data_IF_343632083208
#
_entry.id   IF_343632083208
#
_cell.length_a   1.000
_cell.length_b   1.000
_cell.length_c   1.000
_cell.angle_alpha   90.00
_cell.angle_beta   90.00
_cell.angle_gamma   90.00
#
_symmetry.space_group_name_H-M   'P 1'
#
loop_
_entity.id
_entity.type
_entity.pdbx_description
1 polymer ?
#
# COMPACT_ATOMS: atom_id res chain seq x y z
N UNK A 1 -10.53 38.21 8.74
CA UNK A 1 -9.39 37.85 9.84
C UNK A 1 -7.99 37.67 8.33
N UNK A 2 -6.49 38.51 8.38
CA UNK A 2 -5.78 38.62 7.49
C UNK A 2 -5.67 36.97 7.59
N UNK A 3 -4.24 36.77 5.79
CA UNK A 3 -4.00 35.77 5.77
C UNK A 3 -3.08 35.04 6.76
N UNK A 4 -2.20 35.39 7.21
CA UNK A 4 -1.46 35.35 8.68
C UNK A 4 -2.13 34.94 9.44
N UNK A 5 -3.27 35.59 10.47
CA UNK A 5 -4.07 35.10 11.27
C UNK A 5 -4.94 33.69 10.99
N UNK A 6 -4.94 33.37 9.81
CA UNK A 6 -5.19 31.94 9.46
C UNK A 6 -4.84 30.49 9.64
N UNK A 7 -4.99 29.14 10.25
CA UNK A 7 -4.41 28.24 10.33
C UNK A 7 -4.13 27.91 9.09
N UNK A 8 -2.94 26.52 9.09
CA UNK A 8 -3.15 26.11 7.45
C UNK A 8 -4.05 25.08 7.17
N UNK A 9 -5.23 24.76 7.27
CA UNK A 9 -5.75 24.14 6.54
C UNK A 9 -6.90 25.53 6.28
N UNK A 10 -7.41 26.45 7.06
CA UNK A 10 -7.89 27.41 6.93
C UNK A 10 -7.45 28.13 5.80
N UNK A 11 -6.13 28.45 6.05
CA UNK A 11 -4.87 29.04 4.36
C UNK A 11 -5.93 28.07 2.94
N UNK A 12 -5.65 26.43 3.27
CA UNK A 12 -6.14 26.15 1.88
C UNK A 12 -6.90 25.69 1.90
N UNK A 13 -8.31 26.15 2.34
CA UNK A 13 -9.80 26.30 2.27
C UNK A 13 -10.05 27.60 1.47
N UNK A 14 -9.36 28.78 2.00
CA UNK A 14 -9.64 29.97 0.90
C UNK A 14 -8.86 29.63 -0.61
N UNK A 15 -7.70 29.12 -0.59
CA UNK A 15 -6.65 28.60 -1.46
C UNK A 15 -8.29 28.33 -2.61
N UNK A 16 -8.22 26.66 -1.83
CA UNK A 16 -9.40 25.92 -3.02
C UNK A 16 -10.48 27.15 -3.75
N UNK A 17 -11.40 28.05 -2.49
CA UNK A 17 -12.66 28.58 -2.77
C UNK A 17 -12.03 29.80 -4.21
N UNK A 18 -10.81 30.60 -3.35
CA UNK A 18 -10.35 31.06 -4.83
C UNK A 18 -10.08 30.54 -6.10
N UNK A 19 -9.26 29.48 -6.55
CA UNK A 19 -9.54 28.21 -7.45
C UNK A 19 -10.85 28.18 -8.17
N UNK A 20 -11.81 27.58 -7.31
CA UNK A 20 -13.29 27.91 -7.49
C UNK A 20 -14.06 28.45 -7.97
N UNK A 21 -13.89 30.17 -7.16
CA UNK A 21 -14.57 31.38 -7.67
C UNK A 21 -15.30 31.70 -8.61
N UNK A 22 -14.21 30.89 -9.97
CA UNK A 22 -14.30 31.33 -11.66
C UNK A 22 -15.04 30.17 -12.02
N UNK A 23 -15.63 29.30 -11.65
CA UNK A 23 -16.63 28.18 -11.48
C UNK A 23 -15.51 27.51 -12.69
N UNK A 24 -14.59 26.75 -12.85
CA UNK A 24 -13.27 26.30 -13.90
C UNK A 24 -14.05 25.10 -14.36
N UNK A 25 -13.85 24.29 -15.24
CA UNK A 25 -14.42 23.03 -16.00
C UNK A 25 -13.01 21.94 -15.52
N UNK A 26 -12.23 22.35 -15.22
CA UNK A 26 -10.34 21.88 -14.96
C UNK A 26 -10.01 22.51 -13.73
N UNK A 27 -9.52 21.37 -12.47
CA UNK A 27 -8.85 22.24 -11.73
C UNK A 27 -7.36 21.32 -11.46
N UNK A 28 -6.15 22.27 -11.37
CA UNK A 28 -5.19 21.57 -11.29
C UNK A 28 -4.18 21.51 -10.27
N UNK A 29 -4.27 20.84 -9.54
CA UNK A 29 -3.47 21.08 -7.67
C UNK A 29 -1.82 20.66 -7.94
N UNK A 30 -1.25 21.51 -6.86
CA UNK A 30 -0.01 20.74 -7.06
C UNK A 30 0.34 20.41 -5.58
N UNK A 31 0.61 19.55 -4.88
CA UNK A 31 1.10 19.51 -3.63
C UNK A 31 -0.49 19.63 -2.73
N UNK A 32 -1.95 19.33 -2.71
CA UNK A 32 -2.79 20.58 -1.95
C UNK A 32 -2.67 19.99 -0.40
N UNK A 33 -2.11 19.42 -0.16
CA UNK A 33 -2.39 18.68 1.12
C UNK A 33 -0.92 18.84 1.87
N UNK A 34 0.01 19.64 1.33
CA UNK A 34 1.48 19.93 1.77
C UNK A 34 1.09 20.84 3.12
N UNK A 35 2.61 20.38 3.51
CA UNK A 35 2.51 21.72 5.11
C UNK A 35 1.35 21.47 5.57
N UNK A 36 0.28 20.39 6.03
CA UNK A 36 -0.96 20.71 6.63
C UNK A 36 -0.39 18.94 7.86
N UNK A 37 -1.02 19.50 8.83
CA UNK A 37 -1.10 18.81 10.03
C UNK A 37 -2.20 17.19 10.06
N UNK A 38 -1.80 16.20 9.78
CA UNK A 38 -2.25 14.71 9.65
C UNK A 38 -3.89 14.50 9.86
N UNK A 39 -3.93 15.07 10.91
CA UNK A 39 -5.70 14.98 11.51
C UNK A 39 -6.48 16.41 10.43
N UNK A 40 -6.32 17.49 10.23
CA UNK A 40 -6.42 18.40 9.09
C UNK A 40 -6.71 18.37 7.86
N UNK A 41 -5.35 17.30 7.85
CA UNK A 41 -5.46 16.64 5.90
C UNK A 41 -6.22 15.81 5.89
N UNK A 42 -6.67 15.07 7.04
CA UNK A 42 -7.60 14.00 6.34
C UNK A 42 -8.86 14.65 6.45
N UNK A 43 -9.38 15.54 6.76
CA UNK A 43 -10.53 16.11 6.58
C UNK A 43 -10.69 17.31 5.57
N UNK A 44 -9.44 17.43 5.15
CA UNK A 44 -9.70 18.19 3.87
C UNK A 44 -9.69 17.27 2.80
N UNK A 45 -9.36 16.21 2.55
CA UNK A 45 -8.95 15.25 1.63
C UNK A 45 -10.83 14.96 1.65
N UNK A 46 -11.06 14.68 2.73
CA UNK A 46 -12.90 14.08 1.95
C UNK A 46 -13.23 15.38 1.82
N UNK A 47 -13.47 16.47 2.41
CA UNK A 47 -14.13 17.41 1.83
C UNK A 47 -13.62 18.04 0.41
N UNK A 48 -12.30 17.82 0.16
CA UNK A 48 -11.98 18.31 -1.42
C UNK A 48 -12.86 17.53 -1.97
N UNK A 49 -12.98 15.95 -2.00
CA UNK A 49 -13.27 14.87 -2.56
C UNK A 49 -14.72 15.08 -3.02
N UNK A 50 -15.92 15.28 -1.87
CA UNK A 50 -17.29 15.61 -1.86
C UNK A 50 -17.16 16.96 -2.73
N UNK A 51 -16.20 18.11 -2.41
CA UNK A 51 -16.94 19.39 -3.20
C UNK A 51 -16.21 18.97 -5.12
N UNK A 52 -15.34 18.37 -4.83
CA UNK A 52 -15.07 18.26 -6.75
C UNK A 52 -16.56 17.48 -7.29
N UNK A 53 -16.92 16.00 -6.46
CA UNK A 53 -18.02 15.28 -6.71
C UNK A 53 -19.44 16.56 -7.07
N UNK A 54 -19.76 16.95 -6.13
CA UNK A 54 -20.98 17.96 -5.95
C UNK A 54 -20.39 19.02 -7.44
N UNK A 55 -19.67 19.39 -7.65
CA UNK A 55 -19.42 20.77 -8.51
C UNK A 55 -19.38 19.93 -9.84
N UNK A 56 -19.22 18.69 -10.05
CA UNK A 56 -19.29 17.93 -11.33
C UNK A 56 -17.79 18.56 -12.21
N UNK A 57 -16.93 18.91 -11.11
CA UNK A 57 -15.40 19.15 -11.94
C UNK A 57 -14.55 18.18 -12.29
N UNK A 58 -14.18 18.38 -12.75
CA UNK A 58 -12.40 17.57 -13.64
C UNK A 58 -11.20 17.83 -12.89
N UNK A 59 -11.01 17.42 -12.24
CA UNK A 59 -9.42 17.70 -11.08
C UNK A 59 -8.75 16.73 -11.46
N UNK A 60 -7.22 17.48 -11.72
CA UNK A 60 -5.77 16.79 -11.75
C UNK A 60 -4.97 17.40 -10.51
N UNK A 61 -4.64 16.66 -9.42
CA UNK A 61 -3.53 16.67 -8.44
C UNK A 61 -2.08 16.07 -8.55
N UNK A 62 -1.33 16.32 -8.25
CA UNK A 62 -0.01 15.96 -8.15
C UNK A 62 0.27 15.74 -6.81
N UNK A 63 0.77 14.37 -6.22
CA UNK A 63 1.04 14.56 -4.92
C UNK A 63 2.05 13.16 -4.74
N UNK A 64 3.30 13.36 -4.15
CA UNK A 64 3.82 12.14 -3.27
C UNK A 64 3.58 11.42 -2.71
N UNK A 65 2.73 11.94 -1.50
CA UNK A 65 2.14 11.38 -0.66
C UNK A 65 0.81 10.03 -1.31
N UNK A 66 1.03 8.55 -1.33
CA UNK A 66 0.43 7.24 -1.95
C UNK A 66 -1.03 7.40 -0.97
N UNK A 67 -1.08 7.58 0.21
CA UNK A 67 -2.35 7.68 0.88
C UNK A 67 -3.20 8.77 0.39
N UNK A 68 -3.31 9.85 -0.36
CA UNK A 68 -3.57 10.82 -1.00
C UNK A 68 -4.22 10.64 -1.99
N UNK A 69 -3.28 9.92 -3.19
CA UNK A 69 -3.79 9.47 -4.68
C UNK A 69 -4.60 8.54 -4.55
N UNK A 70 -4.24 7.29 -3.09
CA UNK A 70 -5.84 6.23 -2.95
C UNK A 70 -6.96 6.74 -2.82
N UNK A 71 -7.00 7.83 -1.61
CA UNK A 71 -8.28 8.16 -1.37
C UNK A 71 -9.23 9.26 -1.84
N UNK A 72 -8.41 10.09 -2.95
CA UNK A 72 -9.35 11.19 -3.05
C UNK A 72 -9.05 10.47 -4.72
N UNK A 73 -8.74 10.02 -5.80
CA UNK A 73 -8.66 10.51 -7.08
C UNK A 73 -9.32 8.75 -7.55
N UNK A 74 -10.17 9.26 -8.70
CA UNK A 74 -10.54 8.35 -9.50
C UNK A 74 -9.88 7.24 -10.16
N UNK A 75 -8.66 8.09 -10.58
CA UNK A 75 -8.32 7.11 -11.59
C UNK A 75 -6.46 7.81 -10.66
N UNK A 76 -5.49 6.87 -11.24
CA UNK A 76 -4.10 7.27 -10.65
C UNK A 76 -3.03 7.14 -11.81
N UNK A 77 -2.32 8.11 -12.19
CA UNK A 77 -1.40 7.65 -13.03
C UNK A 77 -0.07 7.79 -12.36
N UNK A 78 0.93 6.86 -12.36
CA UNK A 78 2.54 6.64 -11.74
C UNK A 78 3.35 7.18 -12.65
N UNK A 79 4.05 8.04 -12.37
CA UNK A 79 5.19 8.64 -12.96
C UNK A 79 6.22 8.75 -12.71
N UNK A 80 7.39 7.87 -13.65
CA UNK A 80 8.41 7.83 -13.35
C UNK A 80 9.65 8.45 -14.14
N UNK A 81 10.69 9.30 -13.60
CA UNK A 81 11.75 10.10 -14.70
C UNK A 81 10.98 10.20 -16.21
N UNK A 82 9.84 10.88 -15.88
CA UNK A 82 8.67 11.40 -17.17
C UNK A 82 8.19 10.64 -17.91
N UNK A 83 7.96 9.10 -17.66
CA UNK A 83 7.41 8.19 -18.18
C UNK A 83 6.49 7.82 -17.27
N UNK A 84 5.21 7.50 -17.89
CA UNK A 84 3.90 6.70 -17.27
C UNK A 84 4.37 5.56 -17.04
N UNK A 85 4.29 4.92 -15.94
CA UNK A 85 4.73 3.73 -15.42
C UNK A 85 3.65 2.41 -15.71
N UNK A 86 2.29 3.44 -14.76
CA UNK A 86 0.84 2.87 -14.91
C UNK A 86 -0.20 4.12 -15.02
N UNK A 87 -0.94 3.74 -15.45
CA UNK A 87 -2.39 3.81 -15.12
C UNK A 87 -3.64 3.46 -14.64
N UNK A 88 -4.13 4.07 -13.93
CA UNK A 88 -5.93 2.75 -13.49
C UNK A 88 -6.47 3.60 -12.51
N UNK A 89 -7.81 3.25 -12.01
CA UNK A 89 -8.39 3.13 -10.61
C UNK A 89 -7.19 2.90 -9.47
N UNK A 90 -7.36 3.22 -8.43
CA UNK A 90 -6.46 3.39 -6.83
C UNK A 90 -6.45 1.54 -6.43
N UNK A 91 -7.45 0.94 -7.31
CA UNK A 91 -7.66 -0.51 -6.84
C UNK A 91 -6.90 -1.26 -8.12
N UNK A 92 -6.70 -0.75 -9.10
CA UNK A 92 -6.09 -1.83 -10.44
C UNK A 92 -4.92 -1.18 -9.68
N UNK A 93 -3.89 0.03 -9.85
CA UNK A 93 -2.73 0.19 -9.74
C UNK A 93 -2.23 -0.61 -8.52
N UNK A 94 -2.63 -0.41 -7.62
CA UNK A 94 -2.47 -1.70 -6.19
C UNK A 94 -2.56 -2.87 -6.21
N UNK A 95 -3.71 -3.68 -6.78
CA UNK A 95 -3.94 -4.95 -6.74
C UNK A 95 -2.77 -5.76 -8.08
N UNK A 96 -2.99 -5.19 -9.27
CA UNK A 96 -2.36 -5.45 -10.12
C UNK A 96 -0.93 -4.57 -11.13
N UNK A 97 0.00 -4.24 -10.06
CA UNK A 97 0.79 -3.37 -11.05
C UNK A 97 1.56 -4.43 -12.17
N UNK A 98 1.91 -3.05 -13.20
CA UNK A 98 2.18 -3.72 -14.24
C UNK A 98 3.85 -3.88 -14.73
N UNK A 99 4.66 -2.92 -13.95
CA UNK A 99 5.78 -2.75 -13.59
C UNK A 99 6.36 -2.96 -12.40
N UNK A 100 7.74 -3.41 -12.24
CA UNK A 100 8.49 -3.49 -11.29
C UNK A 100 8.53 -1.80 -10.35
N UNK A 101 8.89 -0.90 -11.39
CA UNK A 101 8.17 0.60 -10.34
C UNK A 101 7.17 0.28 -9.69
N UNK A 102 5.73 -0.32 -10.23
CA UNK A 102 4.39 0.17 -9.82
C UNK A 102 4.16 -0.84 -8.56
N UNK A 103 4.92 -1.96 -8.69
CA UNK A 103 4.70 -3.11 -7.83
C UNK A 103 5.40 -2.68 -6.89
N UNK A 104 6.26 -1.64 -7.06
CA UNK A 104 7.21 -1.52 -5.30
C UNK A 104 7.18 -0.10 -4.91
N UNK A 105 6.33 0.63 -5.71
CA UNK A 105 5.76 1.95 -5.25
C UNK A 105 5.24 1.91 -4.15
N UNK A 106 3.80 1.15 -3.89
CA UNK A 106 2.89 1.35 -2.79
C UNK A 106 3.30 0.72 -1.68
N UNK A 107 3.60 0.91 -0.47
CA UNK A 107 3.66 0.51 0.98
C UNK A 107 5.32 0.29 1.24
N UNK A 108 5.65 -0.41 2.13
CA UNK A 108 6.78 -1.33 2.66
C UNK A 108 7.19 -2.31 1.91
N UNK A 109 7.23 -2.55 0.71
CA UNK A 109 7.21 -3.81 0.09
C UNK A 109 8.76 -4.53 0.35
N UNK A 110 9.05 -5.70 0.58
CA UNK A 110 10.09 -6.51 0.46
C UNK A 110 10.70 -6.70 -0.78
N UNK A 111 11.95 -6.81 -0.97
CA UNK A 111 12.21 -7.36 -2.31
C UNK A 111 13.21 -8.57 -1.83
N UNK A 112 12.69 -10.14 -2.68
CA UNK A 112 13.11 -10.97 -2.10
C UNK A 112 13.73 -11.69 -3.86
N UNK A 113 15.41 -12.13 -3.82
CA UNK A 113 15.79 -12.76 -4.90
C UNK A 113 15.23 -13.92 -5.45
N UNK A 114 15.32 -14.31 -3.90
CA UNK A 114 14.64 -15.91 -4.53
C UNK A 114 13.30 -16.53 -3.97
N UNK A 115 12.26 -16.26 -4.53
CA UNK A 115 10.76 -16.15 -4.19
C UNK A 115 10.75 -17.60 -3.84
N UNK A 116 11.20 -19.01 -4.00
CA UNK A 116 11.08 -20.52 -3.72
C UNK A 116 11.23 -20.40 -2.04
N UNK A 117 11.67 -19.50 -1.31
CA UNK A 117 11.80 -20.07 -0.39
C UNK A 117 10.38 -19.85 0.09
N UNK A 118 9.44 -19.36 -0.65
CA UNK A 118 8.05 -19.45 0.12
C UNK A 118 6.92 -20.76 -0.62
N UNK A 119 7.05 -21.55 0.00
CA UNK A 119 6.44 -23.05 -0.41
C UNK A 119 4.78 -22.57 -0.95
N UNK A 120 4.50 -23.49 -2.64
CA UNK A 120 3.15 -23.58 -3.28
C UNK A 120 3.10 -22.29 -4.19
N UNK A 121 3.86 -21.11 -4.50
CA UNK A 121 4.35 -20.49 -5.58
C UNK A 121 4.81 -21.66 -6.87
N UNK A 122 4.08 -20.94 -7.95
CA UNK A 122 4.45 -21.41 -9.48
C UNK A 122 5.86 -20.74 -9.79
N UNK A 123 6.85 -21.99 -10.80
CA UNK A 123 7.70 -21.38 -10.83
C UNK A 123 7.64 -20.31 -12.27
N UNK A 124 8.24 -19.06 -12.04
CA UNK A 124 8.37 -18.17 -13.40
C UNK A 124 9.79 -18.40 -14.38
N UNK A 125 9.88 -19.10 -15.45
CA UNK A 125 12.01 -18.86 -15.50
C UNK A 125 12.03 -18.38 -15.68
N UNK A 126 13.29 -17.55 -15.57
CA UNK A 126 13.94 -16.76 -15.78
C UNK A 126 13.65 -15.37 -14.73
N UNK A 127 12.93 -15.75 -13.69
CA UNK A 127 12.48 -14.47 -12.79
C UNK A 127 14.00 -13.93 -12.36
N UNK A 128 13.86 -12.36 -12.02
CA UNK A 128 14.66 -11.72 -11.46
C UNK A 128 14.85 -11.71 -9.78
N UNK A 129 13.67 -11.46 -9.30
CA UNK A 129 12.83 -11.10 -8.08
C UNK A 129 11.76 -11.09 -7.75
N UNK A 130 11.26 -11.34 -6.61
CA UNK A 130 9.96 -11.06 -6.33
C UNK A 130 9.98 -9.48 -5.07
N UNK A 131 8.55 -9.50 -4.94
CA UNK A 131 8.19 -8.68 -4.58
C UNK A 131 7.16 -9.19 -3.42
N UNK A 132 7.30 -8.98 -2.19
CA UNK A 132 6.41 -9.02 -0.93
C UNK A 132 5.71 -7.83 -0.20
N UNK A 133 4.41 -7.46 -0.53
CA UNK A 133 3.94 -6.43 0.06
C UNK A 133 3.49 -6.94 1.91
N UNK A 134 3.67 -5.97 2.76
CA UNK A 134 3.37 -6.63 4.53
C UNK A 134 1.59 -7.26 4.60
N UNK A 135 0.92 -6.47 3.60
CA UNK A 135 -0.51 -6.93 3.87
C UNK A 135 -0.77 -8.15 3.12
N UNK A 136 0.26 -8.94 2.80
CA UNK A 136 -0.01 -10.36 1.89
C UNK A 136 0.78 -11.22 3.01
N UNK A 137 1.56 -11.35 4.34
CA UNK A 137 2.27 -11.62 4.67
C UNK A 137 1.19 -11.83 6.42
N UNK A 138 0.69 -12.85 6.58
CA UNK A 138 0.23 -13.56 7.43
C UNK A 138 1.33 -14.10 8.79
N UNK A 139 1.42 -13.95 10.18
CA UNK A 139 1.99 -14.52 10.70
C UNK A 139 1.06 -15.05 12.19
N UNK A 140 1.76 -16.33 12.31
CA UNK A 140 0.85 -17.16 13.26
C UNK A 140 1.75 -17.10 14.18
N UNK A 141 1.34 -17.69 15.65
CA UNK A 141 2.60 -17.82 16.83
C UNK A 141 2.39 -19.55 16.84
N UNK A 142 3.16 -20.37 17.01
CA UNK A 142 3.72 -21.35 17.08
C UNK A 142 2.26 -22.45 17.74
N UNK A 143 1.77 -21.68 19.00
CA UNK A 143 0.56 -22.20 19.80
C UNK A 143 -0.98 -21.83 18.96
N UNK A 144 -1.06 -20.77 18.21
CA UNK A 144 -1.94 -20.85 17.54
C UNK A 144 -3.04 -21.59 16.25
N UNK A 145 -4.39 -21.60 16.54
CA UNK A 145 -4.80 -22.35 15.00
C UNK A 145 -4.67 -21.69 13.82
N UNK A 146 -3.35 -22.75 13.10
CA UNK A 146 -3.04 -22.49 11.68
C UNK A 146 -4.06 -22.99 10.43
N UNK A 147 -4.17 -22.31 9.62
CA UNK A 147 -4.83 -22.64 8.50
C UNK A 147 -4.28 -23.25 7.15
N UNK A 148 -3.21 -22.54 7.22
CA UNK A 148 -2.18 -22.87 6.09
C UNK A 148 -0.56 -23.50 7.01
N UNK A 149 -0.91 -24.08 7.76
CA UNK A 149 0.04 -24.67 8.76
C UNK A 149 1.66 -25.47 7.90
N UNK A 150 0.90 -26.09 6.92
CA UNK A 150 1.73 -27.01 5.60
C UNK A 150 2.53 -26.19 4.83
N UNK A 151 1.83 -24.86 4.76
CA UNK A 151 2.52 -23.79 3.78
C UNK A 151 2.95 -22.57 4.24
N UNK A 152 3.53 -22.79 5.61
CA UNK A 152 4.02 -21.75 6.18
C UNK A 152 5.52 -21.78 6.63
N UNK A 153 6.27 -21.04 6.69
CA UNK A 153 8.12 -20.61 6.94
C UNK A 153 8.17 -20.02 8.26
N UNK A 154 9.03 -20.84 8.71
CA UNK A 154 9.33 -20.66 10.10
C UNK A 154 10.30 -19.00 10.19
N UNK A 155 9.85 -18.09 11.08
CA UNK A 155 10.86 -16.74 10.71
C UNK A 155 11.04 -16.34 12.42
N UNK A 156 12.31 -15.79 12.27
CA UNK A 156 12.74 -14.78 13.60
C UNK A 156 11.97 -13.60 13.62
N UNK A 157 11.42 -13.57 14.95
CA UNK A 157 10.94 -11.99 14.73
C UNK A 157 11.97 -11.10 15.01
N UNK A 158 12.53 -10.15 14.46
CA UNK A 158 13.65 -9.71 14.43
C UNK A 158 13.32 -7.86 15.51
N UNK A 159 12.05 -7.46 14.63
CA UNK A 159 10.95 -6.65 15.13
C UNK A 159 9.88 -6.03 15.60
N UNK A 160 9.38 -5.55 16.48
CA UNK A 160 8.30 -5.11 16.89
C UNK A 160 7.77 -3.98 16.69
N UNK A 161 7.36 -2.89 16.25
CA UNK A 161 6.59 -1.57 16.36
C UNK A 161 5.45 -1.83 16.41
N UNK A 162 4.49 -0.59 17.68
CA UNK A 162 3.54 -0.42 17.38
C UNK A 162 2.98 0.65 16.66
N UNK A 163 1.83 0.81 15.91
CA UNK A 163 1.64 2.02 14.79
C UNK A 163 0.16 2.29 14.93
N UNK A 164 -0.46 2.50 16.55
CA UNK A 164 -1.47 2.89 16.82
C UNK A 164 -2.89 1.64 16.55
N UNK A 165 -3.06 1.63 15.05
CA UNK A 165 -3.67 0.61 14.76
C UNK A 165 -3.30 -1.07 14.80
N UNK A 166 -2.22 -1.10 14.65
CA UNK A 166 -1.56 -2.49 14.23
C UNK A 166 -0.49 -2.82 15.08
N UNK A 167 0.43 -3.85 15.20
CA UNK A 167 1.59 -3.60 14.61
C UNK A 167 2.38 -4.44 13.63
N UNK A 168 3.49 -3.85 13.62
CA UNK A 168 4.60 -4.13 12.67
C UNK A 168 5.49 -4.97 12.98
N UNK A 169 5.86 -6.01 12.27
CA UNK A 169 6.60 -6.84 12.90
C UNK A 169 7.80 -6.62 11.28
N UNK A 170 9.36 -6.85 12.18
CA UNK A 170 10.00 -7.30 11.33
C UNK A 170 10.49 -8.63 11.06
N UNK A 171 10.52 -9.64 9.67
CA UNK A 171 10.73 -11.08 10.07
C UNK A 171 12.01 -11.39 9.04
N UNK A 172 12.94 -11.85 9.95
CA UNK A 172 13.54 -13.06 9.20
C UNK A 172 13.46 -14.32 8.74
N UNK A 173 13.75 -14.74 7.96
CA UNK A 173 13.77 -15.93 7.12
C UNK A 173 14.80 -16.26 6.23
N UNK A 174 15.57 -16.58 6.61
CA UNK A 174 17.08 -16.94 6.22
C UNK A 174 17.80 -15.89 5.81
N UNK A 175 17.96 -15.55 5.00
CA UNK A 175 18.83 -14.12 4.22
C UNK A 175 17.49 -13.12 4.25
N UNK A 176 16.11 -13.61 3.64
CA UNK A 176 15.08 -12.89 3.33
C UNK A 176 14.92 -12.10 4.78
N UNK A 177 14.43 -10.61 4.44
CA UNK A 177 13.78 -10.17 5.89
C UNK A 177 12.17 -9.37 5.35
N UNK A 178 11.22 -9.63 5.90
CA UNK A 178 9.58 -9.20 5.58
C UNK A 178 9.31 -8.41 6.56
N UNK A 179 8.90 -7.52 6.05
CA UNK A 179 7.37 -6.51 6.97
C UNK A 179 5.97 -7.39 7.17
N UNK A 180 5.56 -7.25 8.12
CA UNK A 180 4.06 -7.60 8.07
C UNK A 180 3.01 -6.91 9.15
N UNK A 181 2.28 -7.22 9.18
CA UNK A 181 1.19 -6.82 9.80
C UNK A 181 0.10 -7.43 10.71
N UNK A 182 0.01 -6.70 12.18
CA UNK A 182 -0.86 -7.62 12.76
C UNK A 182 -1.83 -7.02 13.95
N UNK A 183 -2.87 -7.52 13.68
CA UNK A 183 -3.84 -6.60 14.52
C UNK A 183 -3.75 -6.95 16.17
N UNK A 184 -4.33 -5.21 16.69
CA UNK A 184 -4.34 -5.19 18.30
C UNK A 184 -5.88 -6.56 18.78
N UNK A 185 -6.25 -7.23 18.42
CA UNK A 185 -7.21 -8.46 18.82
C UNK A 185 -6.80 -9.68 18.71
N UNK A 186 -5.25 -9.86 17.70
CA UNK A 186 -4.31 -10.65 18.20
C UNK A 186 -3.53 -11.04 19.37
N UNK A 187 -3.22 -12.26 18.99
CA UNK A 187 -2.02 -12.54 20.64
C UNK A 187 -0.52 -11.53 19.93
N UNK A 188 -0.03 -10.87 20.94
CA UNK A 188 1.08 -10.06 21.31
C UNK A 188 2.63 -11.09 20.68
N UNK A 189 3.01 -10.49 19.83
CA UNK A 189 3.90 -11.92 18.79
C UNK A 189 5.12 -10.57 19.67
N UNK A 190 6.51 -11.15 19.96
CA UNK A 190 7.49 -10.10 20.72
C UNK A 190 8.63 -10.72 19.97
N UNK A 191 9.72 -9.97 20.08
CA UNK A 191 10.90 -9.73 19.19
C UNK A 191 11.83 -11.13 19.79
N UNK A 192 12.81 -11.48 19.02
CA UNK A 192 13.12 -12.97 19.43
C UNK A 192 12.52 -14.31 19.41
N UNK A 193 11.44 -14.15 19.00
CA UNK A 193 9.94 -15.19 19.21
C UNK A 193 9.89 -15.30 17.47
N UNK A 194 9.97 -17.08 17.39
CA UNK A 194 10.09 -17.82 16.40
C UNK A 194 8.23 -17.83 15.95
N UNK A 195 8.39 -17.15 14.78
CA UNK A 195 6.70 -17.59 14.45
C UNK A 195 6.42 -17.92 12.79
N UNK A 196 5.84 -18.54 12.58
CA UNK A 196 5.05 -19.46 11.08
C UNK A 196 4.48 -17.71 9.98
N UNK A 197 4.69 -17.89 9.09
CA UNK A 197 4.63 -16.99 7.94
C UNK A 197 4.06 -17.72 6.93
N UNK A 198 3.19 -17.24 6.34
CA UNK A 198 2.68 -17.63 5.67
C UNK A 198 2.05 -16.23 4.21
N UNK A 199 2.96 -16.61 3.20
CA UNK A 199 2.47 -15.24 2.35
C UNK A 199 1.89 -15.93 1.56
N UNK A 200 0.41 -15.27 1.36
CA UNK A 200 -0.37 -15.17 -0.06
C UNK A 200 -0.08 -15.21 -1.00
N UNK A 201 0.13 -13.64 -1.51
CA UNK A 201 0.45 -13.66 -3.17
C UNK A 201 2.09 -12.49 -2.58
N UNK A 202 2.54 -12.72 -4.14
CA UNK A 202 3.86 -11.78 -4.36
C UNK A 202 3.71 -11.48 -6.13
N UNK A 203 4.75 -10.52 -6.05
CA UNK A 203 4.41 -10.14 -7.32
C UNK A 203 6.25 -10.47 -8.00
N UNK A 204 5.50 -11.66 -8.85
CA UNK A 204 7.34 -11.37 -9.46
C UNK A 204 7.95 -10.87 -10.36
N UNK A 205 8.82 -10.37 -11.13
CA UNK A 205 9.57 -9.48 -12.11
C UNK A 205 10.47 -9.83 -12.60
N UNK A 206 10.29 -10.31 -14.11
CA UNK A 206 10.51 -10.54 -15.04
C UNK A 206 11.13 -9.53 -16.18
N UNK A 207 12.27 -9.23 -16.63
CA UNK A 207 11.93 -8.25 -17.78
C UNK A 207 11.35 -7.12 -17.90
N UNK A 208 11.48 -6.36 -16.30
CA UNK A 208 10.02 -5.43 -15.55
C UNK A 208 9.18 -5.40 -15.92
N UNK A 209 8.11 -6.96 -15.98
CA UNK A 209 7.05 -7.16 -16.34
C UNK A 209 6.83 -7.82 -14.89
N UNK A 210 5.30 -7.75 -14.78
CA UNK A 210 5.29 -8.33 -13.27
C UNK A 210 4.62 -9.18 -13.83
N UNK A 211 4.50 -10.53 -12.92
CA UNK A 211 3.35 -11.45 -12.64
C UNK A 211 3.04 -12.05 -11.08
N UNK A 212 1.70 -11.32 -10.99
CA UNK A 212 1.13 -11.75 -9.75
C UNK A 212 0.83 -13.19 -8.98
N UNK A 213 1.67 -13.42 -8.65
CA UNK A 213 0.99 -15.12 -8.15
C UNK A 213 0.75 -15.01 -6.98
N UNK A 214 -0.12 -16.02 -6.63
CA UNK A 214 -1.15 -16.00 -5.33
C UNK A 214 -0.51 -17.15 -5.00
N UNK A 215 -0.38 -17.83 -3.64
CA UNK A 215 -0.41 -18.94 -3.21
C UNK A 215 -1.33 -20.22 -3.10
N UNK A 216 -0.87 -21.77 -3.99
CA UNK A 216 -1.72 -21.89 -4.27
C UNK A 216 -2.53 -22.79 -3.44
N UNK A 217 -2.30 -22.73 -1.93
CA UNK A 217 -2.91 -23.42 -0.86
C UNK A 217 -3.87 -22.92 0.08
N UNK A 218 -3.94 -21.13 -0.58
CA UNK A 218 -5.27 -20.19 -0.38
C UNK A 218 -6.24 -20.18 -1.72
N UNK A 219 -5.81 -21.07 -2.75
CA UNK A 219 -7.33 -20.96 -3.45
C UNK A 219 -8.16 -21.48 -3.19
N UNK A 220 -7.78 -22.90 -2.20
CA UNK A 220 -8.84 -23.71 -1.52
C UNK A 220 -9.99 -23.03 -0.73
N UNK A 221 -9.85 -21.83 -0.62
CA UNK A 221 -10.60 -21.10 0.27
C UNK A 221 -11.63 -20.47 -0.72
N UNK A 222 -11.77 -20.05 -1.83
CA UNK A 222 -12.36 -19.80 -2.97
C UNK A 222 -13.26 -20.53 -2.97
N UNK A 223 -13.64 -22.04 -3.60
CA UNK A 223 -14.21 -22.92 -3.76
C UNK A 223 -15.44 -23.76 -2.92
N UNK A 224 -15.59 -22.83 -1.83
CA UNK A 224 -16.75 -23.88 -0.81
C UNK A 224 -17.62 -22.17 -0.98
N UNK A 225 -18.37 -22.18 -1.96
CA UNK A 225 -20.20 -21.46 -1.09
C UNK A 225 -20.51 -22.22 -2.32
#
# INVERSE_FOLDING_TARGET
RYPSQLSGGQRQRVAFARALAPNPQLLLLDEPFAAIDAKIRQELRTWLKDMIEKLGITSIFVTHDQDEAIEVADEIIITNRGHIEQKGSPVEVYQSPETAFSASFFGQAATVRDYHVFNYFEDIPGAEYAIVRPEFVKVTRKNEVQKYKSSASEADVERVAFRGSYFELQLKLGEVVLSARRGLGEPLVRQGEKVDVFVQRLFVIKENKVYALENSSAREDYLVI
#
